data_IF_985445074913
#
_entry.id   IF_985445074913
#
_cell.length_a   1.000
_cell.length_b   1.000
_cell.length_c   1.000
_cell.angle_alpha   90.00
_cell.angle_beta   90.00
_cell.angle_gamma   90.00
#
_symmetry.space_group_name_H-M   'P 1'
#
loop_
_entity.id
_entity.type
_entity.pdbx_description
1 polymer ?
#
# COMPACT_ATOMS: atom_id res chain seq x y z
N UNK A 1 -24.17 6.07 -8.55
CA UNK A 1 -22.51 6.81 -8.06
C UNK A 1 -21.43 5.40 -8.19
N UNK A 2 -20.31 5.76 -8.84
CA UNK A 2 -19.08 4.79 -9.33
C UNK A 2 -18.69 4.49 -7.39
N UNK A 3 -18.76 3.39 -7.77
CA UNK A 3 -17.55 2.82 -6.20
C UNK A 3 -16.36 3.25 -6.08
N UNK A 4 -15.74 3.92 -4.69
CA UNK A 4 -14.74 4.54 -4.15
C UNK A 4 -14.14 3.99 -3.78
N UNK A 5 -12.65 3.29 -4.08
CA UNK A 5 -12.24 2.54 -3.76
C UNK A 5 -10.33 2.66 -4.30
N UNK A 6 -9.64 2.35 -3.17
CA UNK A 6 -8.30 3.16 -3.21
C UNK A 6 -7.43 2.20 -3.20
N UNK A 7 -6.48 1.59 -3.40
CA UNK A 7 -4.80 0.91 -2.77
C UNK A 7 -4.30 1.95 -2.52
N UNK A 8 -3.53 1.03 -1.23
CA UNK A 8 -2.14 1.88 -0.71
C UNK A 8 -0.91 1.11 -0.11
N UNK A 9 0.09 1.69 -0.73
CA UNK A 9 1.56 1.15 -0.38
C UNK A 9 2.55 2.27 0.54
N UNK A 10 2.27 1.55 1.72
CA UNK A 10 3.00 2.83 2.57
C UNK A 10 4.61 2.88 2.76
N UNK A 11 4.89 2.41 1.30
CA UNK A 11 6.32 2.40 1.10
C UNK A 11 6.49 4.30 0.03
N UNK A 12 7.55 4.27 0.21
CA UNK A 12 7.64 5.73 -1.08
C UNK A 12 8.50 5.18 -2.33
N UNK A 13 8.07 4.34 -3.18
CA UNK A 13 8.03 4.04 -4.02
C UNK A 13 8.11 4.78 -5.52
N UNK A 14 9.18 4.57 -6.49
CA UNK A 14 8.44 5.70 -7.84
C UNK A 14 7.25 5.57 -8.38
N UNK A 15 6.21 6.07 -8.82
CA UNK A 15 5.11 6.22 -8.57
C UNK A 15 4.79 6.43 -10.15
N UNK A 16 5.28 6.31 -10.84
CA UNK A 16 5.03 6.24 -12.77
C UNK A 16 4.79 5.07 -13.38
N UNK A 17 5.14 4.39 -14.69
CA UNK A 17 4.40 4.18 -15.35
C UNK A 17 4.96 2.03 -14.79
N UNK A 18 5.69 2.16 -14.62
CA UNK A 18 6.18 0.79 -13.63
C UNK A 18 5.45 0.32 -12.40
N UNK A 19 5.54 1.01 -11.53
CA UNK A 19 4.71 1.18 -10.60
C UNK A 19 2.66 0.69 -10.86
N UNK A 20 2.49 1.20 -12.03
CA UNK A 20 0.95 0.67 -12.32
C UNK A 20 0.94 -0.33 -13.58
N UNK A 21 2.07 -0.80 -13.53
CA UNK A 21 2.40 -2.03 -14.17
C UNK A 21 2.30 -3.54 -13.15
N UNK A 22 2.52 -3.25 -12.21
CA UNK A 22 2.86 -4.75 -10.93
C UNK A 22 2.52 -4.75 -9.35
N UNK A 23 2.26 -3.38 -9.18
CA UNK A 23 2.23 -3.39 -7.76
C UNK A 23 0.92 -2.93 -7.51
N UNK A 24 0.43 -2.22 -6.58
CA UNK A 24 -1.07 -1.63 -6.18
C UNK A 24 -1.52 -1.12 -6.78
N UNK A 25 -0.33 -0.15 -8.28
CA UNK A 25 -0.80 0.46 -8.97
C UNK A 25 -1.95 -0.06 -10.12
N UNK A 26 -1.46 -1.48 -10.49
CA UNK A 26 -1.83 -2.34 -11.24
C UNK A 26 -2.82 -2.98 -10.80
N UNK A 27 -3.65 -3.20 -9.59
CA UNK A 27 -4.70 -3.18 -8.73
C UNK A 27 -5.65 -1.91 -9.15
N UNK A 28 -5.17 -0.54 -9.27
CA UNK A 28 -5.59 0.45 -9.18
C UNK A 28 -6.21 0.34 -10.70
N UNK A 29 -5.24 -0.08 -11.70
CA UNK A 29 -5.93 0.25 -13.21
C UNK A 29 -6.97 -0.99 -13.23
N UNK A 30 -6.87 -2.05 -12.49
CA UNK A 30 -7.57 -3.33 -12.66
C UNK A 30 -9.40 -2.76 -12.08
N UNK A 31 -9.19 -2.19 -11.03
CA UNK A 31 -10.56 -1.15 -10.14
C UNK A 31 -11.14 -0.22 -11.17
N UNK A 32 -10.10 0.47 -11.67
CA UNK A 32 -10.59 1.59 -12.55
C UNK A 32 -11.08 0.67 -13.93
N UNK A 33 -10.95 -0.10 -14.52
CA UNK A 33 -11.44 -0.88 -15.41
C UNK A 33 -12.46 -1.69 -15.41
N UNK A 34 -13.06 -2.28 -13.96
CA UNK A 34 -13.89 -2.50 -13.18
C UNK A 34 -15.26 -1.14 -13.15
N UNK A 35 -15.10 -0.16 -13.09
CA UNK A 35 -15.58 0.90 -13.38
C UNK A 35 -15.88 1.90 -11.97
N UNK A 36 -14.55 1.33 -11.23
CA UNK A 36 -14.91 2.06 -9.60
C UNK A 36 -13.95 3.90 -10.22
N UNK A 37 -14.03 4.33 -8.94
CA UNK A 37 -13.18 5.24 -9.14
C UNK A 37 -12.20 5.51 -8.04
N UNK A 38 -11.03 4.72 -8.69
CA UNK A 38 -10.15 4.16 -8.03
C UNK A 38 -8.41 5.36 -7.96
N UNK A 39 -7.57 5.49 -6.98
CA UNK A 39 -6.87 6.19 -7.20
C UNK A 39 -5.63 5.59 -6.35
N UNK A 40 -4.23 5.39 -6.93
CA UNK A 40 -2.94 4.43 -6.05
C UNK A 40 -2.61 5.61 -4.62
N UNK A 41 -2.11 5.38 -3.51
CA UNK A 41 -1.77 6.45 -2.33
C UNK A 41 -0.63 5.32 -1.82
N UNK A 42 0.32 6.48 -1.94
CA UNK A 42 1.91 6.75 -1.06
C UNK A 42 2.43 7.39 -0.48
N UNK A 43 3.29 7.24 0.82
CA UNK A 43 3.42 8.61 1.26
C UNK A 43 4.89 9.55 1.00
N UNK A 44 5.06 10.31 0.69
CA UNK A 44 6.07 11.64 0.63
C UNK A 44 5.75 12.17 -0.27
N UNK A 45 6.44 13.73 -1.00
CA UNK A 45 6.16 14.36 -1.84
C UNK A 45 5.98 14.23 -3.26
N UNK A 46 4.96 14.64 -3.54
CA UNK A 46 4.86 14.55 -5.41
C UNK A 46 6.67 14.52 -6.11
N UNK A 47 6.27 14.00 -7.05
CA UNK A 47 7.48 13.28 -7.75
C UNK A 47 7.19 14.09 -9.26
N UNK A 48 8.42 14.14 -9.75
CA UNK A 48 7.53 14.37 -11.78
C UNK A 48 7.22 13.49 -12.27
N UNK A 49 7.84 12.02 -11.90
CA UNK A 49 7.52 11.47 -12.68
C UNK A 49 6.31 10.44 -11.87
N UNK A 50 5.40 10.96 -10.99
CA UNK A 50 4.23 10.07 -10.72
C UNK A 50 2.92 10.14 -11.71
N UNK A 51 2.39 9.09 -11.89
CA UNK A 51 1.04 9.70 -12.43
C UNK A 51 -0.10 10.03 -11.75
N UNK A 52 -1.30 10.61 -13.01
CA UNK A 52 -1.89 11.51 -12.03
C UNK A 52 -2.57 10.73 -11.28
N UNK A 53 -3.06 9.56 -11.41
CA UNK A 53 -4.02 8.99 -10.55
C UNK A 53 -2.68 8.50 -8.65
N UNK A 54 -1.58 8.81 -9.02
CA UNK A 54 -0.78 8.65 -7.63
C UNK A 54 -1.72 9.88 -6.78
N UNK A 55 -1.56 9.37 -5.74
CA UNK A 55 -2.05 10.46 -4.64
C UNK A 55 -0.67 10.15 -3.20
N UNK A 56 -0.13 10.96 -3.41
CA UNK A 56 0.85 11.15 -2.24
C UNK A 56 0.29 12.11 -0.99
N UNK A 57 1.01 11.48 -0.14
CA UNK A 57 0.87 12.54 1.51
C UNK A 57 1.98 11.90 2.63
N UNK A 58 1.69 12.18 3.85
CA UNK A 58 2.53 12.81 4.33
C UNK A 58 2.66 11.29 5.60
N UNK A 59 3.21 10.32 6.05
CA UNK A 59 2.94 8.98 6.21
C UNK A 59 1.92 8.90 7.17
N UNK A 60 1.92 10.47 8.18
CA UNK A 60 1.07 10.33 9.60
C UNK A 60 -0.44 10.56 8.87
N UNK A 61 -1.01 10.92 8.27
CA UNK A 61 -1.71 10.62 7.50
C UNK A 61 -2.28 9.25 7.08
N UNK A 62 -1.14 8.30 6.56
CA UNK A 62 -1.63 7.24 6.72
C UNK A 62 -2.32 6.27 7.91
N UNK A 63 -2.14 6.47 8.70
CA UNK A 63 -2.07 6.42 10.46
C UNK A 63 -3.16 6.88 11.06
N UNK A 64 -4.10 8.12 10.04
CA UNK A 64 -4.71 9.03 10.53
C UNK A 64 -6.20 8.33 9.89
N UNK A 65 -7.47 8.33 11.12
CA UNK A 65 -8.41 7.53 10.54
C UNK A 65 -9.45 8.69 10.23
N UNK A 66 -8.92 9.68 10.33
CA UNK A 66 -9.73 11.09 10.32
C UNK A 66 -9.41 11.77 8.20
N UNK A 67 -8.23 11.34 8.29
CA UNK A 67 -7.95 11.26 6.90
C UNK A 67 -8.10 10.44 5.98
N UNK A 68 -7.88 9.16 6.32
CA UNK A 68 -9.18 8.05 5.52
C UNK A 68 -9.88 8.49 5.39
N UNK A 69 -11.11 8.98 6.42
CA UNK A 69 -12.70 9.38 6.69
C UNK A 69 -12.85 10.58 5.49
N UNK A 70 -11.84 11.44 5.35
CA UNK A 70 -12.44 12.72 4.28
C UNK A 70 -11.93 12.16 2.79
N UNK A 71 -11.48 10.92 2.42
CA UNK A 71 -11.13 10.18 1.43
C UNK A 71 -12.79 10.11 0.71
N UNK A 72 -13.39 9.48 1.47
CA UNK A 72 -15.19 9.36 1.69
C UNK A 72 -14.59 7.93 0.52
N UNK A 73 -14.30 6.73 1.34
CA UNK A 73 -14.25 5.78 0.38
C UNK A 73 -14.88 4.16 1.06
N UNK A 74 -15.31 3.56 0.30
CA UNK A 74 -16.18 2.38 0.24
C UNK A 74 -14.91 1.10 0.82
N UNK A 75 -14.03 1.02 -0.58
CA UNK A 75 -12.29 0.25 0.19
C UNK A 75 -11.26 0.65 -0.45
N UNK A 76 -10.48 -0.24 0.62
CA UNK A 76 -9.15 0.07 0.47
C UNK A 76 -8.22 -1.08 0.37
N UNK A 77 -7.49 -1.70 -0.46
CA UNK A 77 -6.41 -2.31 -0.79
C UNK A 77 -5.11 -1.74 -0.26
N UNK A 78 -4.75 -2.40 0.93
CA UNK A 78 -3.71 -2.30 1.50
C UNK A 78 -2.84 -3.20 1.50
N UNK A 79 -1.51 -2.80 1.05
CA UNK A 79 -0.65 -3.46 0.51
C UNK A 79 0.32 -3.73 1.82
N UNK A 80 0.14 -4.66 2.82
CA UNK A 80 0.97 -4.63 3.92
C UNK A 80 2.04 -5.88 4.40
N UNK A 81 2.22 -6.67 2.90
CA UNK A 81 2.95 -7.79 2.85
C UNK A 81 3.16 -7.95 4.10
N UNK A 82 2.61 -8.68 4.89
CA UNK A 82 2.33 -8.88 6.19
C UNK A 82 2.98 -8.69 7.17
N UNK A 83 3.73 -7.51 7.20
CA UNK A 83 4.80 -6.71 8.31
C UNK A 83 3.62 -5.86 9.38
N UNK A 84 4.09 -6.25 10.50
CA UNK A 84 3.22 -5.79 11.31
C UNK A 84 3.16 -4.43 11.62
N UNK A 85 4.61 -3.61 11.20
CA UNK A 85 4.81 -2.45 11.08
C UNK A 85 3.62 -1.87 10.21
N UNK A 86 3.11 -1.99 9.68
CA UNK A 86 2.23 -1.25 9.08
C UNK A 86 0.42 -1.11 9.71
N UNK A 87 0.20 -1.99 10.77
CA UNK A 87 -0.76 -1.99 11.30
C UNK A 87 -1.32 -0.91 12.05
N UNK A 88 -1.07 0.09 12.48
CA UNK A 88 -1.42 1.49 12.56
C UNK A 88 -2.12 1.94 11.32
N UNK A 89 -1.51 1.77 10.33
CA UNK A 89 -2.27 2.11 8.77
C UNK A 89 -3.41 1.35 9.08
N UNK A 90 -3.55 -0.19 8.49
CA UNK A 90 -4.52 -1.24 8.66
C UNK A 90 -5.78 -0.30 9.62
N UNK A 91 -5.16 -0.23 11.04
CA UNK A 91 -6.15 0.30 12.08
C UNK A 91 -6.69 1.49 12.24
N UNK A 92 -6.06 2.46 11.24
CA UNK A 92 -6.29 3.84 10.92
C UNK A 92 -7.71 3.57 9.39
N UNK A 93 -7.77 2.83 8.83
CA UNK A 93 -8.32 2.57 7.42
C UNK A 93 -9.57 1.90 8.42
N UNK A 94 -9.59 1.18 9.63
CA UNK A 94 -10.63 0.21 9.89
C UNK A 94 -11.75 1.18 10.45
N UNK A 95 -10.65 2.03 11.44
CA UNK A 95 -11.20 2.86 12.09
C UNK A 95 -12.10 4.21 11.83
N UNK A 96 -11.49 4.29 10.62
CA UNK A 96 -12.63 5.59 9.24
C UNK A 96 -13.84 4.77 9.05
N UNK A 97 -13.91 3.40 8.93
CA UNK A 97 -15.02 2.51 8.76
C UNK A 97 -15.23 2.14 7.48
N UNK A 98 -14.10 2.15 6.86
CA UNK A 98 -13.86 1.51 5.39
C UNK A 98 -13.56 -0.26 5.12
N UNK A 99 -14.02 -0.42 4.26
CA UNK A 99 -13.78 -1.86 4.31
C UNK A 99 -12.22 -2.10 3.22
N UNK A 100 -11.79 -2.71 4.62
CA UNK A 100 -10.43 -3.14 4.12
C UNK A 100 -9.63 -4.43 3.92
N UNK A 101 -9.35 -4.39 2.47
CA UNK A 101 -8.70 -5.73 1.91
C UNK A 101 -7.28 -5.69 2.19
N UNK A 102 -6.71 -6.18 2.76
CA UNK A 102 -5.05 -6.78 3.38
C UNK A 102 -4.45 -7.29 2.39
N UNK A 103 -3.71 -7.04 1.25
CA UNK A 103 -2.67 -7.31 0.65
C UNK A 103 -1.69 -8.15 1.81
N UNK A 104 -1.09 -9.42 1.81
CA UNK A 104 -0.35 -9.92 2.49
C UNK A 104 0.68 -10.33 1.79
N UNK A 105 0.85 -10.42 0.60
CA UNK A 105 1.43 -11.71 -0.07
C UNK A 105 3.10 -10.67 0.29
N UNK A 106 3.96 -11.48 0.57
CA UNK A 106 5.44 -11.08 1.19
C UNK A 106 6.18 -11.87 0.28
N UNK A 107 5.66 -11.83 -1.40
CA UNK A 107 6.54 -13.10 -2.17
C UNK A 107 6.86 -14.51 -1.26
N UNK A 108 7.14 -14.73 -0.06
CA UNK A 108 6.82 -15.83 0.84
C UNK A 108 7.70 -15.38 2.09
N UNK A 109 7.40 -15.38 3.16
CA UNK A 109 7.76 -15.39 4.44
C UNK A 109 8.67 -16.39 4.60
N UNK A 110 9.86 -16.49 4.33
CA UNK A 110 10.60 -17.49 5.31
C UNK A 110 10.26 -17.77 6.70
N UNK A 111 9.55 -18.64 7.12
CA UNK A 111 9.13 -18.71 8.69
C UNK A 111 10.88 -19.26 9.29
N UNK A 112 10.99 -18.75 10.37
CA UNK A 112 12.42 -18.93 10.96
C UNK A 112 12.60 -20.99 10.88
N UNK A 113 11.25 -21.55 11.27
CA UNK A 113 11.49 -22.61 11.09
C UNK A 113 11.16 -23.70 10.31
N UNK A 114 11.46 -22.92 8.76
CA UNK A 114 11.75 -23.15 7.23
C UNK A 114 13.16 -22.77 6.51
N UNK A 115 13.93 -22.06 7.37
CA UNK A 115 15.53 -21.93 7.46
C UNK A 115 15.40 -20.48 8.27
N UNK A 116 16.51 -20.84 8.96
CA UNK A 116 16.75 -19.48 10.20
C UNK A 116 17.50 -18.53 9.02
N UNK A 117 18.90 -19.06 8.56
CA UNK A 117 19.39 -17.68 7.75
C UNK A 117 19.12 -17.03 6.52
N UNK A 118 17.61 -18.12 5.81
CA UNK A 118 16.68 -17.74 5.14
C UNK A 118 15.85 -16.29 5.67
N UNK A 119 15.39 -16.65 6.72
CA UNK A 119 14.51 -15.84 7.30
C UNK A 119 15.58 -14.70 8.40
N UNK A 120 16.95 -14.45 8.45
CA UNK A 120 17.71 -13.31 8.64
C UNK A 120 18.15 -12.37 7.43
N UNK A 121 18.08 -13.18 6.39
CA UNK A 121 18.83 -12.80 4.72
C UNK A 121 17.68 -11.62 4.63
N UNK A 122 16.22 -12.01 4.71
CA UNK A 122 15.04 -11.55 4.17
C UNK A 122 14.57 -10.60 5.55
N UNK A 123 15.12 -10.48 6.87
CA UNK A 123 15.39 -9.40 7.57
C UNK A 123 16.21 -8.44 7.22
N UNK A 124 17.38 -8.27 7.07
CA UNK A 124 18.15 -7.55 6.34
C UNK A 124 17.43 -7.13 5.21
N UNK A 125 16.86 -7.64 4.01
CA UNK A 125 16.16 -6.87 3.31
C UNK A 125 15.31 -5.79 3.63
N UNK A 126 14.27 -6.69 4.26
CA UNK A 126 13.01 -5.66 4.60
C UNK A 126 13.24 -4.77 5.65
N UNK A 127 14.74 -5.01 6.60
CA UNK A 127 15.06 -3.40 6.99
C UNK A 127 15.53 -2.35 6.57
N UNK A 128 15.60 -2.78 5.30
CA UNK A 128 16.56 -1.22 4.34
C UNK A 128 18.00 -1.92 4.07
N UNK A 129 18.48 -2.84 4.31
CA UNK A 129 20.24 -2.98 4.71
C UNK A 129 20.46 -3.82 3.41
N UNK A 130 19.63 -4.47 2.39
CA UNK A 130 19.79 -4.92 0.74
C UNK A 130 20.21 -3.39 -0.12
N UNK A 131 21.26 -3.16 -0.09
CA UNK A 131 21.63 -2.04 -0.35
C UNK A 131 21.60 -2.13 -2.27
N UNK A 132 22.19 -1.03 -3.11
CA UNK A 132 21.14 -0.55 -4.22
C UNK A 132 21.03 -1.72 -5.36
#
# INVERSE_FOLDING_TARGET
>A
MKPRWFTCTPVAFGGGADFFARDSGLTCRGLQAAGCDSRAVMPGPRQADDDADLIRTEYENLESAGWWKSQQLEGVVLYAWGSPRYRKVAKAIHDAGIFLVLNQDNGGLISPLAGFSGWVAEQRIMSGGGMP
#
